data_IF_471998146433
#
_entry.id   IF_471998146433
#
_cell.length_a   1.000
_cell.length_b   1.000
_cell.length_c   1.000
_cell.angle_alpha   90.00
_cell.angle_beta   90.00
_cell.angle_gamma   90.00
#
_symmetry.space_group_name_H-M   'P 1'
#
loop_
_entity.id
_entity.type
_entity.pdbx_description
1 polymer ?
#
# COMPACT_ATOMS: atom_id res chain seq x y z
N UNK A 1 -33.61 41.63 22.88
CA UNK A 1 -32.64 41.65 21.68
C UNK A 1 -31.67 42.08 21.60
N UNK A 2 -30.08 41.76 21.56
CA UNK A 2 -29.24 42.07 21.22
C UNK A 2 -28.97 42.30 20.15
N UNK A 3 -28.34 43.52 19.53
CA UNK A 3 -27.90 44.51 18.59
C UNK A 3 -26.72 43.75 18.13
N UNK A 4 -26.52 43.03 17.26
CA UNK A 4 -24.94 42.95 16.11
C UNK A 4 -24.84 44.00 15.44
N UNK A 5 -23.68 44.08 15.23
CA UNK A 5 -23.44 45.45 14.49
C UNK A 5 -22.26 44.88 13.22
N UNK A 6 -22.57 45.47 11.82
CA UNK A 6 -21.84 44.86 10.75
C UNK A 6 -21.06 46.15 10.23
N UNK A 7 -19.67 45.94 9.78
CA UNK A 7 -18.68 47.11 9.19
C UNK A 7 -17.99 46.04 8.58
N UNK A 8 -17.70 46.50 7.12
CA UNK A 8 -16.87 46.54 6.05
C UNK A 8 -16.02 47.69 5.78
N UNK A 9 -14.26 47.23 6.48
CA UNK A 9 -13.30 48.19 6.22
C UNK A 9 -12.46 47.32 5.17
N UNK A 10 -11.84 48.54 3.86
CA UNK A 10 -11.00 48.38 2.89
C UNK A 10 -9.60 47.96 2.81
N UNK A 11 -9.18 48.35 4.03
CA UNK A 11 -7.47 48.12 4.31
C UNK A 11 -7.26 47.94 5.72
N UNK A 12 -8.13 48.13 6.91
CA UNK A 12 -8.03 47.61 8.35
C UNK A 12 -8.59 47.91 9.65
N UNK A 13 -8.10 47.10 10.26
CA UNK A 13 -9.49 47.88 11.57
C UNK A 13 -9.87 49.29 11.78
N UNK A 14 -10.60 49.81 12.15
CA UNK A 14 -10.85 51.53 12.75
C UNK A 14 -10.04 51.43 14.11
N UNK A 15 -9.46 52.70 14.15
CA UNK A 15 -8.30 52.82 15.38
C UNK A 15 -9.65 52.77 16.59
N UNK A 16 -10.44 52.70 16.84
CA UNK A 16 -11.59 52.63 18.46
C UNK A 16 -12.65 51.34 17.21
N UNK A 17 -12.94 50.29 18.06
CA UNK A 17 -13.28 49.03 18.00
C UNK A 17 -14.79 49.36 18.69
N UNK A 18 -15.75 49.31 17.69
CA UNK A 18 -17.31 49.27 18.35
C UNK A 18 -17.49 47.86 19.24
N UNK A 19 -18.70 47.91 20.16
CA UNK A 19 -18.53 46.74 20.81
C UNK A 19 -19.78 46.15 19.96
N UNK A 20 -19.65 44.76 20.41
CA UNK A 20 -20.81 43.73 19.93
C UNK A 20 -21.00 43.82 18.81
N UNK A 21 -19.86 43.74 17.37
CA UNK A 21 -19.70 44.29 16.41
C UNK A 21 -18.35 43.30 15.40
N UNK A 22 -19.38 42.96 14.28
CA UNK A 22 -18.80 42.00 13.68
C UNK A 22 -17.76 43.12 12.38
N UNK A 23 -16.70 42.81 12.04
CA UNK A 23 -15.69 43.56 11.31
C UNK A 23 -14.95 42.45 10.12
N UNK A 24 -15.26 43.19 8.74
CA UNK A 24 -14.96 42.40 7.34
C UNK A 24 -13.86 43.21 6.99
N UNK A 25 -13.15 42.65 7.48
CA UNK A 25 -11.73 43.71 6.86
C UNK A 25 -10.79 42.82 5.31
N UNK A 26 -10.76 43.75 4.51
CA UNK A 26 -9.87 43.35 3.07
C UNK A 26 -8.82 42.48 3.48
N UNK A 27 -7.95 41.33 3.33
CA UNK A 27 -7.19 40.51 3.40
C UNK A 27 -6.38 40.11 1.95
N UNK A 28 -5.88 40.47 1.22
CA UNK A 28 -5.06 39.30 -0.03
C UNK A 28 -6.25 39.48 -0.87
N UNK A 29 -6.92 38.80 -1.79
CA UNK A 29 -8.25 38.63 -2.39
C UNK A 29 -9.19 38.25 -2.29
N UNK A 30 -9.58 37.97 -0.26
CA UNK A 30 -10.66 38.31 0.18
C UNK A 30 -10.86 38.81 1.72
N UNK A 31 -11.32 38.84 3.05
CA UNK A 31 -11.38 39.13 4.22
C UNK A 31 -11.54 38.49 5.22
N UNK A 32 -10.67 39.43 6.46
CA UNK A 32 -10.84 38.31 7.54
C UNK A 32 -11.88 39.08 8.51
N UNK A 33 -12.52 38.16 9.43
CA UNK A 33 -13.89 38.49 10.16
C UNK A 33 -13.08 38.51 11.58
N UNK A 34 -13.57 39.72 12.14
CA UNK A 34 -12.78 40.15 13.65
C UNK A 34 -14.37 40.05 14.21
N UNK A 35 -14.65 40.13 15.44
CA UNK A 35 -15.91 39.85 16.49
C UNK A 35 -15.40 40.76 17.65
N UNK A 36 -16.01 41.77 18.58
CA UNK A 36 -15.89 42.23 19.52
C UNK A 36 -16.87 41.97 20.64
N UNK A 37 -16.42 42.26 21.64
CA UNK A 37 -17.15 41.84 22.83
C UNK A 37 -18.30 43.01 23.24
N UNK A 38 -18.90 42.98 24.51
CA UNK A 38 -19.45 44.11 24.73
C UNK A 38 -18.51 45.33 25.15
N UNK A 39 -17.53 44.89 25.72
CA UNK A 39 -16.31 45.98 25.75
C UNK A 39 -15.67 46.36 24.76
N UNK A 40 -15.85 46.57 23.41
CA UNK A 40 -15.27 46.99 22.37
C UNK A 40 -13.65 46.10 21.93
N UNK A 41 -13.47 44.74 23.18
CA UNK A 41 -12.38 44.27 22.33
C UNK A 41 -12.23 43.39 21.53
N UNK A 42 -11.36 42.94 20.30
CA UNK A 42 -11.35 42.30 19.36
C UNK A 42 -11.44 40.79 20.46
N UNK A 43 -12.73 39.99 20.47
CA UNK A 43 -12.43 38.60 20.70
C UNK A 43 -12.16 37.46 19.08
N UNK A 44 -10.78 37.07 19.57
CA UNK A 44 -10.14 36.14 18.53
C UNK A 44 -11.21 34.90 18.74
N UNK A 45 -12.38 34.94 18.20
CA UNK A 45 -13.04 33.38 17.66
C UNK A 45 -12.33 32.73 16.47
N UNK A 46 -11.26 32.16 16.47
CA UNK A 46 -10.17 31.07 15.36
C UNK A 46 -11.59 31.16 13.89
N UNK A 47 -11.74 31.48 13.16
CA UNK A 47 -12.10 31.63 11.74
C UNK A 47 -11.21 30.62 11.14
N UNK A 48 -11.42 29.80 10.78
CA UNK A 48 -10.65 28.57 9.92
C UNK A 48 -9.52 28.16 10.52
N UNK A 49 -9.96 27.01 11.22
CA UNK A 49 -8.82 26.05 11.53
C UNK A 49 -7.79 25.42 10.12
N UNK A 50 -6.50 25.76 10.29
CA UNK A 50 -5.24 25.39 9.26
C UNK A 50 -6.00 24.30 8.79
N UNK A 51 -6.62 23.85 7.74
CA UNK A 51 -7.08 22.70 6.32
C UNK A 51 -6.11 22.02 6.82
N UNK A 52 -6.19 20.74 7.26
CA UNK A 52 -5.00 19.48 7.77
C UNK A 52 -5.41 18.84 6.83
N UNK A 53 -4.83 18.25 6.03
CA UNK A 53 -5.39 17.58 4.81
C UNK A 53 -5.56 16.10 4.97
N UNK A 54 -4.55 15.68 6.46
CA UNK A 54 -4.99 13.93 6.83
C UNK A 54 -6.31 14.31 7.53
N UNK A 55 -6.69 15.49 7.82
CA UNK A 55 -8.55 15.41 8.21
C UNK A 55 -10.11 15.09 7.25
N UNK A 56 -9.11 15.27 5.95
CA UNK A 56 -10.44 14.58 4.77
C UNK A 56 -9.99 13.31 4.35
N UNK A 57 -8.97 12.72 4.48
CA UNK A 57 -8.93 10.87 3.94
C UNK A 57 -9.90 10.27 4.90
N UNK A 58 -11.08 9.54 4.39
CA UNK A 58 -12.08 8.74 5.35
C UNK A 58 -11.30 7.83 6.24
N UNK A 59 -11.90 7.21 7.67
CA UNK A 59 -11.50 6.41 8.44
C UNK A 59 -11.46 5.11 7.41
N UNK A 60 -10.35 4.29 7.87
CA UNK A 60 -10.59 3.24 7.11
C UNK A 60 -9.79 3.14 5.86
N UNK A 61 -10.05 4.35 5.63
CA UNK A 61 -8.88 4.16 3.98
C UNK A 61 -7.63 3.91 3.97
N UNK A 62 -6.86 3.41 2.88
CA UNK A 62 -5.87 3.19 2.75
C UNK A 62 -5.03 3.51 1.66
N UNK A 63 -3.59 4.51 1.36
CA UNK A 63 -3.13 4.98 0.29
C UNK A 63 -1.49 4.99 1.04
N UNK A 64 -0.77 5.12 -0.63
CA UNK A 64 0.48 5.22 -0.46
C UNK A 64 0.66 6.25 -0.52
N UNK A 65 2.30 6.59 0.36
CA UNK A 65 3.21 7.65 0.37
C UNK A 65 4.78 7.05 0.31
N UNK A 66 5.26 7.67 -0.61
CA UNK A 66 6.69 8.09 -1.06
C UNK A 66 7.44 8.33 0.36
N UNK A 67 7.52 8.04 1.26
CA UNK A 67 8.44 8.45 2.76
C UNK A 67 9.61 8.62 2.60
N UNK A 68 10.02 8.23 1.27
CA UNK A 68 12.39 7.89 1.20
C UNK A 68 12.32 9.30 0.73
N UNK A 69 11.60 9.83 -0.15
CA UNK A 69 11.72 10.94 -1.08
C UNK A 69 11.75 12.26 0.02
N UNK A 70 12.90 13.27 -0.17
CA UNK A 70 12.76 14.46 0.46
C UNK A 70 11.67 15.30 0.37
N UNK A 71 11.15 16.07 1.43
CA UNK A 71 10.08 16.85 1.09
C UNK A 71 8.73 16.14 1.20
N UNK A 72 8.67 15.10 1.04
CA UNK A 72 7.07 14.08 1.22
C UNK A 72 6.88 14.90 2.52
N UNK A 73 5.14 14.92 2.31
CA UNK A 73 5.00 14.44 4.66
C UNK A 73 4.39 13.37 4.55
N UNK A 74 4.69 13.19 5.94
CA UNK A 74 3.93 11.82 6.25
C UNK A 74 2.64 12.60 7.22
N UNK A 75 1.62 11.71 7.35
CA UNK A 75 0.59 12.51 8.59
C UNK A 75 1.05 12.11 10.08
N UNK A 76 1.39 13.03 10.85
CA UNK A 76 1.45 13.20 11.80
C UNK A 76 0.83 12.72 13.25
N UNK A 77 1.75 12.13 14.80
CA UNK A 77 1.33 10.77 14.92
C UNK A 77 0.39 11.55 16.17
N UNK A 78 0.75 12.70 16.59
CA UNK A 78 0.13 12.97 17.57
C UNK A 78 -1.41 14.23 17.56
N UNK A 79 -1.81 14.13 16.78
CA UNK A 79 -3.09 14.65 16.33
C UNK A 79 -4.09 13.97 16.63
N UNK A 80 -4.73 15.14 17.72
CA UNK A 80 -6.04 14.91 18.74
C UNK A 80 -7.55 14.46 17.45
N UNK A 81 -7.69 14.83 16.54
CA UNK A 81 -8.66 14.92 15.62
C UNK A 81 -8.67 13.18 14.37
N UNK A 82 -7.01 12.94 14.46
CA UNK A 82 -6.91 11.69 13.34
C UNK A 82 -5.89 10.80 13.99
N UNK A 83 -5.74 9.46 13.61
CA UNK A 83 -4.63 8.52 13.96
C UNK A 83 -4.18 7.91 12.86
N UNK A 84 -3.24 7.66 12.65
CA UNK A 84 -3.06 6.81 11.12
C UNK A 84 -2.28 5.73 11.68
N UNK A 85 -1.68 4.50 10.96
CA UNK A 85 -1.09 3.69 10.70
C UNK A 85 0.01 3.30 9.92
N UNK A 86 0.97 3.33 9.73
CA UNK A 86 1.92 3.04 8.88
C UNK A 86 1.51 0.97 8.91
N UNK A 87 1.21 0.63 7.77
CA UNK A 87 0.88 -1.01 7.52
C UNK A 87 2.27 -1.51 7.60
N UNK A 88 2.92 -1.46 7.70
CA UNK A 88 4.52 -2.35 8.62
C UNK A 88 4.67 -2.48 9.98
N UNK A 89 5.42 -3.60 9.82
CA UNK A 89 5.09 -4.23 11.16
C UNK A 89 6.44 -3.84 11.72
N UNK A 90 6.34 -3.80 13.77
CA UNK A 90 7.52 -3.24 14.45
C UNK A 90 7.59 -1.93 14.09
N UNK A 91 6.78 -1.50 13.31
CA UNK A 91 7.05 0.51 12.95
C UNK A 91 7.23 1.41 13.88
N UNK A 92 7.84 2.39 14.47
CA UNK A 92 7.86 3.23 15.47
C UNK A 92 6.76 4.36 15.47
N UNK A 93 6.62 4.34 13.89
CA UNK A 93 5.39 5.36 13.51
C UNK A 93 4.05 4.71 14.23
N UNK A 94 3.84 3.30 14.56
CA UNK A 94 2.88 2.88 14.98
C UNK A 94 2.80 2.73 16.82
N UNK A 95 3.75 3.21 17.76
CA UNK A 95 3.96 3.09 18.90
C UNK A 95 2.60 3.30 19.74
N UNK A 96 2.22 2.58 20.40
CA UNK A 96 0.65 2.50 21.57
C UNK A 96 -0.22 2.70 20.89
N UNK A 97 -0.53 2.25 19.53
CA UNK A 97 -2.00 2.39 18.27
C UNK A 97 -1.59 0.61 17.72
N UNK A 98 -0.92 -0.25 17.78
CA UNK A 98 -0.97 -1.92 17.36
C UNK A 98 -0.75 -2.47 18.26
N UNK A 99 -0.92 -3.43 18.63
CA UNK A 99 -0.97 -4.93 19.57
C UNK A 99 -1.17 -6.01 18.96
N UNK A 100 -1.18 -7.50 19.15
CA UNK A 100 -1.19 -8.32 18.89
C UNK A 100 -0.45 -8.69 17.52
N UNK A 101 0.96 -8.00 17.45
CA UNK A 101 1.50 -7.93 16.22
C UNK A 101 1.97 -9.67 15.83
N UNK A 102 1.83 -10.15 14.57
CA UNK A 102 2.54 -11.48 14.08
C UNK A 102 3.02 -11.19 12.49
N UNK A 103 4.20 -11.91 12.55
CA UNK A 103 4.53 -11.85 11.10
C UNK A 103 5.33 -12.99 11.25
N UNK A 104 4.46 -13.88 10.34
CA UNK A 104 5.11 -15.49 9.87
C UNK A 104 5.14 -15.65 8.22
N UNK A 105 5.67 -17.01 7.99
CA UNK A 105 6.02 -17.63 6.81
C UNK A 105 7.59 -16.79 6.25
N UNK A 106 8.05 -16.98 4.48
CA UNK A 106 8.87 -16.52 4.49
C UNK A 106 8.75 -15.94 3.07
N UNK A 107 9.21 -14.86 2.73
CA UNK A 107 9.49 -14.78 1.29
C UNK A 107 9.13 -15.55 0.01
N UNK A 108 8.44 -15.81 -0.63
CA UNK A 108 7.21 -14.11 -0.79
C UNK A 108 5.64 -14.29 -0.18
N UNK A 109 5.49 -15.62 0.75
CA UNK A 109 4.33 -15.27 1.74
C UNK A 109 4.45 -15.45 2.98
N UNK A 110 5.24 -14.28 2.87
CA UNK A 110 5.16 -13.20 4.65
C UNK A 110 3.28 -12.71 4.68
N UNK A 111 3.27 -13.60 6.01
CA UNK A 111 2.14 -13.19 6.16
C UNK A 111 2.47 -11.95 7.88
N UNK A 112 1.37 -10.86 7.54
CA UNK A 112 2.06 -9.80 8.84
C UNK A 112 0.61 -9.29 9.00
N UNK A 113 -0.04 -9.35 10.77
CA UNK A 113 -1.52 -8.81 11.11
C UNK A 113 -1.01 -8.31 11.91
N UNK A 114 -1.93 -7.36 12.58
CA UNK A 114 -1.97 -6.23 14.27
C UNK A 114 -3.22 -6.22 14.38
N UNK A 115 -3.54 -6.02 15.83
CA UNK A 115 -4.73 -5.62 16.17
C UNK A 115 -4.77 -3.72 16.32
N UNK A 116 -5.56 -3.16 15.78
CA UNK A 116 -5.77 -1.73 16.53
C UNK A 116 -6.14 -1.54 17.43
N UNK A 117 -5.15 -0.88 18.28
CA UNK A 117 -5.31 -0.46 20.22
C UNK A 117 -5.35 1.07 20.17
N UNK A 118 -6.60 1.94 19.59
CA UNK A 118 -6.70 3.19 19.83
C UNK A 118 -7.92 3.34 20.49
N UNK A 119 -7.95 3.64 21.55
CA UNK A 119 -9.43 3.40 22.30
C UNK A 119 -10.19 4.52 21.67
N UNK A 120 -9.42 5.94 20.75
CA UNK A 120 -10.30 6.77 20.16
C UNK A 120 -10.99 6.35 18.99
N UNK A 121 -10.55 5.43 18.70
CA UNK A 121 -11.05 4.51 16.98
C UNK A 121 -11.78 3.93 16.87
N UNK A 122 -12.76 4.21 15.97
CA UNK A 122 -13.85 3.16 15.67
C UNK A 122 -13.82 2.11 14.87
N UNK A 123 -12.32 1.90 15.03
CA UNK A 123 -11.48 0.44 14.47
C UNK A 123 -10.66 -0.28 15.70
N UNK A 124 -11.09 0.52 16.49
CA UNK A 124 -10.34 -0.64 17.90
C UNK A 124 -10.97 -2.02 18.07
N UNK A 125 -9.75 -2.62 18.17
CA UNK A 125 -9.76 -4.06 18.62
C UNK A 125 -10.13 -5.21 17.09
N UNK A 126 -9.42 -4.15 15.67
CA UNK A 126 -9.97 -4.70 14.80
C UNK A 126 -8.36 -5.06 14.61
N UNK A 127 -8.56 -6.28 13.58
CA UNK A 127 -7.63 -6.95 12.49
C UNK A 127 -6.95 -6.25 11.54
N UNK A 128 -5.73 -5.44 11.60
CA UNK A 128 -5.77 -5.03 10.23
C UNK A 128 -4.40 -5.96 9.70
N UNK A 129 -3.88 -5.70 8.36
CA UNK A 129 -3.31 -6.68 7.28
C UNK A 129 -1.92 -5.46 7.49
N UNK A 130 -0.81 -5.84 7.22
CA UNK A 130 0.31 -5.21 7.20
C UNK A 130 1.19 -4.99 6.46
N UNK A 131 0.96 -5.02 5.42
CA UNK A 131 0.58 -4.87 3.54
C UNK A 131 2.04 -4.45 3.32
N UNK A 132 2.61 -3.36 3.39
CA UNK A 132 4.13 -3.22 3.41
C UNK A 132 4.86 -4.35 3.82
N UNK A 133 4.91 -5.10 4.88
CA UNK A 133 5.81 -5.96 5.57
C UNK A 133 5.19 -7.33 4.29
N UNK A 134 3.89 -7.68 4.38
CA UNK A 134 3.77 -8.89 3.11
C UNK A 134 4.38 -8.68 2.05
N UNK A 135 4.28 -7.09 1.76
CA UNK A 135 4.46 -6.53 -0.07
C UNK A 135 3.10 -7.03 -0.65
N UNK A 136 2.20 -6.93 -0.14
CA UNK A 136 1.04 -7.57 -0.84
C UNK A 136 0.46 -6.50 -1.59
N UNK A 137 0.33 -6.77 -2.96
CA UNK A 137 -0.51 -5.48 -3.87
C UNK A 137 -2.02 -5.49 -3.56
N UNK A 138 -2.98 -4.29 -3.50
CA UNK A 138 -4.09 -4.03 -3.65
C UNK A 138 -4.49 -3.81 -4.96
N UNK A 139 -6.06 -4.97 -5.01
CA UNK A 139 -6.50 -5.06 -6.49
C UNK A 139 -8.21 -4.83 -6.24
N UNK A 140 -8.74 -4.20 -7.03
CA UNK A 140 -10.34 -4.32 -7.22
C UNK A 140 -10.98 -5.84 -6.60
N UNK A 141 -11.98 -5.75 -6.12
CA UNK A 141 -12.29 -7.02 -5.86
C UNK A 141 -13.47 -6.95 -4.15
N UNK A 142 -13.32 -8.06 -3.80
CA UNK A 142 -14.92 -8.14 -2.59
C UNK A 142 -13.54 -7.75 -1.51
N UNK A 143 -14.02 -6.90 -0.86
CA UNK A 143 -13.18 -6.25 0.88
C UNK A 143 -13.22 -7.35 1.68
N UNK A 144 -12.02 -7.09 2.19
CA UNK A 144 -11.41 -8.15 3.32
C UNK A 144 -10.95 -9.73 2.89
N UNK A 145 -11.42 -10.16 1.22
CA UNK A 145 -10.98 -11.89 0.82
C UNK A 145 -9.71 -11.15 0.77
N UNK A 146 -8.73 -12.02 1.23
CA UNK A 146 -7.06 -12.28 0.93
C UNK A 146 -7.08 -13.35 0.22
N UNK A 147 -6.45 -12.84 -0.85
CA UNK A 147 -5.72 -13.69 -2.29
C UNK A 147 -4.29 -13.78 -1.91
N UNK A 148 -4.01 -15.21 -1.98
CA UNK A 148 -2.94 -15.88 -2.27
C UNK A 148 -2.34 -15.20 -3.55
N UNK A 149 -1.14 -15.42 -4.15
CA UNK A 149 -0.47 -15.64 -5.50
C UNK A 149 -0.90 -16.49 -6.04
N UNK A 150 -1.68 -16.45 -7.44
CA UNK A 150 -2.23 -17.95 -8.15
C UNK A 150 -1.67 -17.70 -9.47
N UNK A 151 -1.05 -18.40 -9.81
CA UNK A 151 -0.92 -18.65 -11.51
C UNK A 151 -2.37 -18.96 -12.23
N UNK A 152 -2.47 -18.62 -13.56
CA UNK A 152 -3.68 -19.67 -14.09
C UNK A 152 -2.95 -20.96 -14.62
N UNK A 153 -4.04 -21.41 -14.81
CA UNK A 153 -3.21 -23.16 -14.98
C UNK A 153 -2.27 -23.38 -16.19
N UNK A 154 -1.26 -24.20 -15.79
CA UNK A 154 -0.43 -24.47 -17.05
C UNK A 154 -0.66 -25.74 -17.70
N UNK A 155 -1.02 -26.08 -18.51
CA UNK A 155 -0.96 -27.64 -19.01
C UNK A 155 0.13 -27.75 -20.32
N UNK A 156 0.64 -29.15 -20.73
CA UNK A 156 1.10 -29.42 -21.59
C UNK A 156 1.49 -31.22 -21.49
N UNK A 157 1.27 -31.84 -22.31
CA UNK A 157 1.64 -33.35 -22.46
C UNK A 157 2.68 -33.23 -23.89
N UNK A 158 3.39 -34.30 -23.77
CA UNK A 158 4.88 -34.84 -24.22
C UNK A 158 4.10 -36.22 -24.29
N UNK A 159 3.34 -37.18 -25.20
CA UNK A 159 3.68 -38.07 -25.31
C UNK A 159 4.64 -38.68 -26.53
N UNK A 160 5.59 -39.29 -26.14
CA UNK A 160 6.57 -40.38 -27.14
C UNK A 160 6.18 -41.99 -27.21
N UNK A 161 5.76 -41.95 -28.56
CA UNK A 161 4.98 -43.44 -28.61
C UNK A 161 5.90 -44.74 -29.66
N UNK A 162 7.20 -43.92 -29.90
CA UNK A 162 8.48 -44.79 -30.54
C UNK A 162 9.72 -44.70 -30.14
N UNK A 163 10.01 -46.01 -30.81
CA UNK A 163 11.99 -45.77 -30.15
C UNK A 163 12.60 -44.96 -30.92
N UNK A 164 13.05 -44.32 -29.89
CA UNK A 164 14.19 -42.93 -29.98
C UNK A 164 15.23 -43.64 -31.02
N UNK A 165 15.32 -43.49 -31.93
CA UNK A 165 17.09 -43.69 -33.04
C UNK A 165 17.67 -42.70 -32.92
N UNK A 166 17.02 -41.73 -32.73
CA UNK A 166 18.24 -40.24 -33.08
C UNK A 166 17.83 -39.18 -31.32
N UNK A 167 18.86 -38.45 -31.11
CA UNK A 167 19.03 -37.61 -30.14
C UNK A 167 18.42 -36.12 -30.79
N UNK A 168 17.72 -35.85 -30.32
CA UNK A 168 16.87 -34.19 -30.53
C UNK A 168 18.42 -33.46 -30.39
N UNK A 169 18.75 -32.70 -31.36
CA UNK A 169 19.57 -31.82 -31.24
C UNK A 169 18.81 -30.45 -31.65
N UNK A 170 17.54 -29.77 -31.67
CA UNK A 170 17.24 -28.71 -31.47
C UNK A 170 16.63 -28.55 -30.48
N UNK A 171 17.04 -27.77 -29.10
CA UNK A 171 16.12 -27.65 -28.14
C UNK A 171 16.66 -26.29 -28.11
N UNK A 172 15.27 -25.23 -27.85
CA UNK A 172 16.01 -23.68 -27.65
C UNK A 172 14.56 -23.25 -26.99
N UNK A 173 14.62 -22.11 -26.20
CA UNK A 173 13.97 -20.86 -25.55
C UNK A 173 14.33 -22.08 -23.72
N UNK A 174 12.99 -22.21 -23.45
CA UNK A 174 12.76 -22.63 -22.18
C UNK A 174 12.76 -23.96 -22.08
N UNK A 175 13.01 -24.65 -22.67
CA UNK A 175 12.81 -25.76 -23.02
C UNK A 175 14.74 -26.47 -23.28
N UNK A 176 14.64 -27.32 -22.88
CA UNK A 176 16.54 -27.61 -22.19
C UNK A 176 16.42 -29.38 -22.36
N UNK A 177 17.30 -29.85 -22.72
CA UNK A 177 17.39 -31.62 -22.40
C UNK A 177 18.67 -30.97 -21.78
N UNK A 178 17.52 -32.63 -20.61
CA UNK A 178 18.76 -32.49 -19.50
C UNK A 178 19.56 -33.95 -18.81
N UNK A 179 18.87 -34.53 -20.18
CA UNK A 179 19.67 -36.31 -20.00
C UNK A 179 19.68 -37.15 -21.09
N UNK A 180 20.39 -37.85 -21.45
CA UNK A 180 19.84 -39.29 -22.25
C UNK A 180 20.42 -40.22 -21.50
N UNK A 181 19.32 -40.96 -21.18
CA UNK A 181 20.30 -42.77 -21.00
C UNK A 181 20.01 -43.30 -22.07
N UNK A 182 21.25 -44.01 -22.70
CA UNK A 182 21.59 -44.57 -23.66
C UNK A 182 21.65 -46.34 -22.84
N UNK A 183 20.57 -47.08 -22.32
CA UNK A 183 20.67 -48.46 -22.28
C UNK A 183 21.08 -49.25 -23.81
N UNK A 184 22.33 -50.01 -23.03
CA UNK A 184 22.64 -51.28 -24.61
C UNK A 184 21.81 -52.17 -23.78
N UNK A 185 20.09 -52.50 -24.67
CA UNK A 185 19.68 -53.57 -24.68
C UNK A 185 20.62 -54.69 -24.93
N UNK A 186 21.69 -55.51 -24.60
CA UNK A 186 21.61 -56.55 -25.44
C UNK A 186 21.01 -57.76 -25.92
N UNK A 187 20.47 -57.03 -27.39
CA UNK A 187 19.45 -57.69 -28.32
C UNK A 187 20.40 -57.93 -29.36
N UNK A 188 20.58 -59.31 -30.13
CA UNK A 188 21.20 -60.01 -31.39
C UNK A 188 21.03 -58.96 -31.98
N UNK A 189 21.65 -57.66 -32.69
CA UNK A 189 20.99 -57.41 -34.15
C UNK A 189 21.63 -55.66 -33.65
N UNK A 190 22.29 -55.17 -34.10
CA UNK A 190 23.62 -54.28 -35.02
C UNK A 190 22.29 -52.91 -34.43
N UNK A 191 22.44 -52.39 -33.26
CA UNK A 191 22.24 -50.90 -32.74
C UNK A 191 21.87 -50.24 -31.32
N UNK A 192 22.55 -49.67 -31.03
CA UNK A 192 22.54 -49.37 -29.31
C UNK A 192 20.80 -48.10 -29.16
N UNK A 193 20.12 -48.47 -28.35
CA UNK A 193 19.08 -48.22 -28.24
C UNK A 193 18.89 -47.20 -26.98
N UNK A 194 18.00 -45.85 -27.17
CA UNK A 194 17.74 -44.56 -26.47
C UNK A 194 17.03 -45.22 -25.89
N UNK A 195 16.55 -45.10 -24.46
CA UNK A 195 15.90 -45.86 -23.29
C UNK A 195 14.73 -44.48 -22.55
N UNK A 196 15.51 -43.32 -22.40
CA UNK A 196 14.76 -42.44 -22.19
C UNK A 196 15.19 -41.07 -22.70
N UNK A 197 15.02 -40.12 -22.89
CA UNK A 197 15.33 -38.68 -22.66
C UNK A 197 14.24 -37.81 -21.56
N UNK A 198 15.20 -36.80 -21.46
CA UNK A 198 14.45 -35.96 -19.97
C UNK A 198 14.69 -34.54 -20.70
N UNK A 199 13.32 -34.37 -21.16
CA UNK A 199 13.17 -32.47 -20.93
C UNK A 199 12.66 -31.44 -20.05
N UNK A 200 13.48 -30.86 -19.83
CA UNK A 200 13.50 -29.89 -18.50
C UNK A 200 12.82 -28.55 -19.30
N UNK A 201 11.67 -28.19 -18.22
CA UNK A 201 11.56 -27.02 -18.64
C UNK A 201 12.15 -25.80 -17.42
N UNK A 202 12.91 -25.00 -18.10
CA UNK A 202 13.57 -23.83 -17.47
C UNK A 202 13.63 -22.22 -17.86
N UNK A 203 12.17 -21.49 -16.68
CA UNK A 203 12.00 -20.28 -17.63
C UNK A 203 13.22 -19.19 -17.70
N UNK A 204 14.08 -19.37 -17.00
CA UNK A 204 15.69 -18.51 -16.52
C UNK A 204 16.12 -18.35 -17.85
N UNK A 205 16.11 -19.36 -19.17
CA UNK A 205 16.79 -19.79 -20.02
C UNK A 205 16.48 -18.48 -20.97
N UNK A 206 14.97 -17.47 -20.97
CA UNK A 206 14.27 -16.72 -21.64
C UNK A 206 13.96 -15.67 -20.85
N UNK A 207 14.05 -15.72 -19.67
CA UNK A 207 13.33 -14.62 -19.19
C UNK A 207 13.79 -13.87 -17.65
N UNK A 208 13.53 -13.19 -17.05
CA UNK A 208 14.31 -12.79 -15.78
C UNK A 208 13.17 -13.81 -14.31
N UNK A 209 13.79 -14.23 -13.95
CA UNK A 209 13.44 -15.33 -13.14
C UNK A 209 14.01 -14.32 -11.35
N UNK A 210 12.77 -14.92 -10.35
CA UNK A 210 13.24 -14.52 -8.75
C UNK A 210 11.80 -15.63 -8.11
N UNK A 211 11.91 -15.39 -7.18
CA UNK A 211 10.94 -16.38 -6.41
C UNK A 211 9.60 -15.99 -6.05
N UNK A 212 9.42 -14.75 -6.85
CA UNK A 212 7.85 -14.04 -6.72
C UNK A 212 7.93 -13.61 -8.47
N UNK A 213 6.61 -14.36 -8.37
CA UNK A 213 5.98 -13.49 -9.84
C UNK A 213 5.66 -12.01 -10.25
N UNK A 214 6.07 -11.06 -10.79
CA UNK A 214 5.49 -9.74 -10.56
C UNK A 214 6.26 -9.10 -11.95
N UNK A 215 4.94 -8.35 -11.87
CA UNK A 215 5.84 -6.60 -12.84
C UNK A 215 6.76 -5.88 -12.51
N UNK A 216 7.16 -5.20 -13.50
CA UNK A 216 8.00 -3.92 -13.03
C UNK A 216 6.98 -3.23 -11.97
N UNK A 217 7.66 -2.75 -10.63
CA UNK A 217 6.64 -1.95 -9.83
C UNK A 217 7.75 -1.33 -9.20
N UNK A 218 7.26 -0.50 -8.21
CA UNK A 218 7.62 0.60 -7.50
C UNK A 218 6.83 0.24 -5.97
N UNK A 219 7.72 0.38 -4.60
CA UNK A 219 7.53 -0.17 -3.50
C UNK A 219 7.63 1.43 -3.27
N UNK A 220 6.02 1.37 -1.81
CA UNK A 220 5.18 2.61 -1.16
C UNK A 220 5.08 2.39 0.06
N UNK A 221 5.10 3.05 0.92
CA UNK A 221 4.80 3.19 2.25
C UNK A 221 2.86 3.23 2.25
N UNK A 222 2.57 2.51 2.54
CA UNK A 222 0.87 2.40 2.40
C UNK A 222 0.52 2.71 4.20
N UNK A 223 -0.22 3.79 4.51
CA UNK A 223 -1.46 4.36 5.74
C UNK A 223 -2.20 4.19 5.54
N UNK A 224 -3.08 3.72 6.69
CA UNK A 224 -4.79 3.53 6.95
C UNK A 224 -4.74 4.43 8.07
N UNK A 225 -5.94 5.17 7.69
CA UNK A 225 -6.51 5.95 8.58
C UNK A 225 -7.53 5.65 9.57
N UNK A 226 -6.95 5.36 10.97
CA UNK A 226 -8.03 4.64 11.83
C UNK A 226 -8.65 5.27 13.00
N UNK A 227 -8.01 6.82 12.95
CA UNK A 227 -9.22 7.58 13.78
C UNK A 227 -9.50 9.02 12.76
#
# INVERSE_FOLDING_TARGET
MAVIKHHKYVASLPGTLEANSIYYVRAGSGFDIYVTNSSGTIVAYPLNRSIDVWEFIPIGAEFPIDATTTGVAIPPTDNPNYRYIKLTASDSYNTGVLTSESVSGSAPLVQATAVINDAGSPMNGQTVRLINTERRSIRPGSSGTVEADALQNITGSITNQQQITAIPTGVAGAIGKSGVTTSIMSRSGTGAQIDGITVDFDASRVARTANETRIKSLGRDYYKRIR
#
